data_IF_569680044187
#
_entry.id   IF_569680044187
#
_cell.length_a   1.000
_cell.length_b   1.000
_cell.length_c   1.000
_cell.angle_alpha   90.00
_cell.angle_beta   90.00
_cell.angle_gamma   90.00
#
_symmetry.space_group_name_H-M   'P 1'
#
loop_
_entity.id
_entity.type
_entity.pdbx_description
1 polymer ?
#
# COMPACT_ATOMS: atom_id res chain seq x y z
N UNK A 1 -22.13 -6.07 -9.09
CA UNK A 1 -20.66 -5.05 -9.21
C UNK A 1 -20.25 -5.71 -10.40
N UNK A 2 -19.45 -5.47 -10.92
CA UNK A 2 -18.39 -5.79 -11.88
C UNK A 2 -16.87 -5.77 -11.42
N UNK A 3 -16.22 -6.83 -11.72
CA UNK A 3 -15.35 -7.52 -11.18
C UNK A 3 -14.30 -6.10 -10.74
N UNK A 4 -14.53 -4.58 -11.70
CA UNK A 4 -13.58 -3.66 -11.36
C UNK A 4 -14.15 -2.85 -10.32
N UNK A 5 -15.94 -3.12 -10.09
CA UNK A 5 -16.36 -1.70 -8.77
C UNK A 5 -15.82 -2.61 -7.59
N UNK A 6 -15.86 -4.27 -7.38
CA UNK A 6 -15.44 -4.71 -5.85
C UNK A 6 -14.20 -4.53 -5.75
N UNK A 7 -13.28 -4.26 -7.17
CA UNK A 7 -11.75 -3.78 -6.22
C UNK A 7 -11.33 -2.58 -6.04
N UNK A 8 -12.69 -1.88 -6.43
CA UNK A 8 -12.45 -0.25 -6.14
C UNK A 8 -13.28 -0.25 -4.52
N UNK A 9 -14.21 -0.78 -4.25
CA UNK A 9 -14.33 -1.06 -3.17
C UNK A 9 -13.27 -1.10 -1.97
N UNK A 10 -12.99 -2.47 -2.35
CA UNK A 10 -11.79 -3.29 -1.82
C UNK A 10 -10.66 -2.27 -1.09
N UNK A 11 -10.11 -1.54 -1.98
CA UNK A 11 -9.00 -0.39 -1.81
C UNK A 11 -9.83 1.04 -1.06
N UNK A 12 -11.15 1.25 -0.74
CA UNK A 12 -11.67 2.13 -0.06
C UNK A 12 -12.04 1.87 1.67
N UNK A 13 -12.27 0.19 1.83
CA UNK A 13 -12.29 -0.03 2.95
C UNK A 13 -10.90 -0.30 3.25
N UNK A 14 -10.35 -0.94 2.73
CA UNK A 14 -8.48 -1.02 3.33
C UNK A 14 -8.08 0.54 3.37
N UNK A 15 -8.15 1.62 2.94
CA UNK A 15 -8.11 2.46 3.14
C UNK A 15 -8.19 3.88 4.32
N UNK A 16 -9.53 2.88 4.67
CA UNK A 16 -10.59 3.52 6.12
C UNK A 16 -9.91 2.80 6.90
N UNK A 17 -9.63 1.20 6.57
CA UNK A 17 -8.98 0.50 8.01
C UNK A 17 -7.66 1.12 8.42
N UNK A 18 -6.70 1.40 7.51
CA UNK A 18 -5.53 2.04 7.48
C UNK A 18 -5.43 3.75 8.19
N UNK A 19 -6.33 4.63 7.58
CA UNK A 19 -6.64 5.33 8.50
C UNK A 19 -6.94 5.48 9.74
N UNK A 20 -7.85 4.65 10.27
CA UNK A 20 -8.18 4.13 11.39
C UNK A 20 -6.85 3.97 12.65
N UNK A 21 -6.50 3.13 12.02
CA UNK A 21 -4.86 2.24 12.88
C UNK A 21 -3.98 3.49 12.79
N UNK A 22 -3.98 4.30 11.55
CA UNK A 22 -2.61 4.79 12.04
C UNK A 22 -2.93 6.00 12.66
N UNK A 23 -4.27 7.10 12.40
CA UNK A 23 -4.94 8.13 13.06
C UNK A 23 -4.46 7.56 15.06
N UNK A 24 -4.88 5.90 15.06
CA UNK A 24 -4.83 5.35 16.83
C UNK A 24 -3.46 5.42 16.86
N UNK A 25 -2.25 4.85 15.94
CA UNK A 25 -0.96 4.79 16.43
C UNK A 25 -0.48 5.59 17.01
N UNK A 26 -0.08 7.05 15.66
CA UNK A 26 0.19 8.27 15.95
C UNK A 26 -0.96 9.41 16.67
N UNK A 27 -2.00 8.94 17.12
CA UNK A 27 -2.83 9.97 18.07
C UNK A 27 -3.12 11.28 17.07
N UNK A 28 -3.42 10.83 16.22
CA UNK A 28 -3.52 12.00 14.97
C UNK A 28 -4.95 12.40 15.00
N UNK A 29 -5.96 11.78 15.87
CA UNK A 29 -7.35 12.45 15.48
C UNK A 29 -7.90 13.56 15.68
N UNK A 30 -6.89 14.56 15.95
CA UNK A 30 -7.31 16.02 16.69
C UNK A 30 -7.00 16.83 15.43
N UNK A 31 -7.82 16.79 14.77
CA UNK A 31 -8.88 17.56 13.74
C UNK A 31 -9.17 19.13 13.94
N UNK A 32 -8.39 20.36 13.44
CA UNK A 32 -8.93 21.58 13.64
C UNK A 32 -10.44 21.84 13.08
N UNK A 33 -10.29 21.13 11.70
CA UNK A 33 -11.39 21.09 10.48
C UNK A 33 -11.86 20.43 9.90
N UNK A 34 -13.14 20.07 9.16
CA UNK A 34 -13.61 18.93 7.92
C UNK A 34 -12.41 18.95 6.97
N UNK A 35 -11.75 20.43 6.87
CA UNK A 35 -10.94 20.21 5.18
C UNK A 35 -9.53 19.63 6.02
N UNK A 36 -8.80 19.21 7.18
CA UNK A 36 -7.65 18.89 7.23
C UNK A 36 -8.18 17.08 7.77
N UNK A 37 -9.43 16.72 8.37
CA UNK A 37 -9.95 15.53 8.33
C UNK A 37 -9.92 14.88 6.27
N UNK A 38 -10.56 15.73 5.97
CA UNK A 38 -10.74 15.54 4.51
C UNK A 38 -9.75 14.64 3.59
N UNK A 39 -8.77 16.44 3.94
CA UNK A 39 -7.28 15.91 3.42
C UNK A 39 -6.24 14.34 3.62
N UNK A 40 -6.35 14.39 5.66
CA UNK A 40 -5.83 13.27 5.74
C UNK A 40 -6.30 12.35 5.45
N UNK A 41 -7.70 11.80 5.36
CA UNK A 41 -8.62 10.53 5.12
C UNK A 41 -8.03 10.85 3.57
N UNK A 42 -8.48 11.96 2.59
CA UNK A 42 -7.75 11.65 1.32
C UNK A 42 -6.32 11.06 0.62
N UNK A 43 -5.53 11.16 1.44
CA UNK A 43 -4.16 11.32 1.64
C UNK A 43 -4.24 9.33 1.61
N UNK A 44 -4.50 9.03 3.09
CA UNK A 44 -4.50 7.82 3.33
C UNK A 44 -5.38 6.86 1.83
N UNK A 45 -6.54 7.09 1.70
CA UNK A 45 -6.87 6.81 0.80
C UNK A 45 -6.49 6.46 -1.02
N UNK A 46 -6.15 7.77 -1.41
CA UNK A 46 -4.89 7.60 -2.24
C UNK A 46 -3.91 6.69 -2.05
N UNK A 47 -3.03 6.38 -1.35
CA UNK A 47 -1.74 5.47 -0.88
C UNK A 47 -2.68 4.35 -1.07
N UNK A 48 -3.93 3.76 -0.35
CA UNK A 48 -4.75 2.65 -0.32
C UNK A 48 -4.83 2.44 -1.75
N UNK A 49 -5.44 3.40 -2.88
CA UNK A 49 -5.52 3.01 -4.12
C UNK A 49 -4.21 2.48 -5.23
N UNK A 50 -3.20 3.34 -4.92
CA UNK A 50 -1.73 2.89 -5.93
C UNK A 50 -1.30 1.83 -5.31
N UNK A 51 -1.17 1.52 -3.88
CA UNK A 51 -0.56 0.43 -3.24
C UNK A 51 -1.43 -0.52 -3.86
N UNK A 52 -2.43 -0.46 -3.30
CA UNK A 52 -3.50 -1.71 -3.46
C UNK A 52 -3.57 -2.33 -4.62
N UNK A 53 -3.93 -1.30 -6.02
CA UNK A 53 -3.87 -1.59 -6.99
C UNK A 53 -2.42 -2.42 -7.50
N UNK A 54 -1.12 -1.76 -7.49
CA UNK A 54 -0.46 -1.70 -8.03
C UNK A 54 -0.09 -3.44 -7.36
N UNK A 55 0.13 -3.71 -5.83
CA UNK A 55 0.54 -4.84 -5.45
C UNK A 55 -0.90 -5.90 -6.20
N UNK A 56 -2.22 -5.45 -6.23
CA UNK A 56 -3.22 -6.35 -6.87
C UNK A 56 -2.87 -7.18 -8.33
N UNK A 57 -2.40 -6.02 -9.17
CA UNK A 57 -1.76 -6.38 -10.67
C UNK A 57 -0.63 -7.04 -10.20
N UNK A 58 0.51 -7.37 -9.58
CA UNK A 58 1.61 -7.70 -9.31
C UNK A 58 1.21 -9.24 -9.18
N UNK A 59 0.40 -9.13 -7.89
CA UNK A 59 -0.09 -11.25 -7.81
C UNK A 59 -0.86 -11.58 -8.87
N UNK A 60 -1.39 -10.43 -9.60
CA UNK A 60 -2.79 -11.24 -10.63
C UNK A 60 -1.42 -11.66 -11.70
N UNK A 61 -0.81 -11.15 -11.93
CA UNK A 61 0.41 -11.49 -12.91
C UNK A 61 1.10 -12.49 -12.46
N UNK A 62 1.83 -12.28 -11.25
CA UNK A 62 2.20 -13.82 -10.73
C UNK A 62 1.55 -14.71 -11.18
N UNK A 63 0.13 -15.08 -10.19
CA UNK A 63 -0.58 -16.11 -10.92
C UNK A 63 -0.72 -16.59 -12.32
N UNK A 64 -0.68 -15.59 -13.13
CA UNK A 64 -0.15 -16.37 -14.48
C UNK A 64 0.30 -17.51 -14.69
N UNK A 65 2.00 -17.00 -14.03
CA UNK A 65 2.87 -17.94 -14.46
C UNK A 65 2.84 -19.41 -14.50
N UNK A 66 3.69 -20.13 -15.15
CA UNK A 66 3.80 -21.72 -15.17
C UNK A 66 4.33 -22.22 -14.18
N UNK A 67 4.22 -22.00 -12.54
CA UNK A 67 4.74 -22.56 -11.76
C UNK A 67 4.84 -23.89 -11.41
N UNK A 68 6.13 -24.49 -11.46
CA UNK A 68 5.90 -25.74 -10.93
C UNK A 68 5.75 -26.71 -9.82
N UNK A 69 5.19 -27.67 -9.57
CA UNK A 69 4.68 -28.41 -8.09
C UNK A 69 5.51 -28.10 -7.32
N UNK A 70 7.19 -27.89 -6.94
CA UNK A 70 7.73 -27.72 -6.36
C UNK A 70 8.22 -26.15 -6.00
N UNK A 71 8.01 -25.49 -7.01
CA UNK A 71 8.02 -24.24 -6.63
C UNK A 71 7.15 -23.06 -5.68
N UNK A 72 6.93 -23.93 -4.88
CA UNK A 72 5.75 -23.19 -3.77
C UNK A 72 6.47 -21.98 -2.55
N UNK A 73 7.77 -22.41 -2.28
CA UNK A 73 8.64 -21.91 -1.72
C UNK A 73 9.42 -20.10 -2.45
N UNK A 74 9.42 -20.82 -3.57
CA UNK A 74 10.04 -19.57 -4.72
C UNK A 74 9.12 -18.69 -4.99
N UNK A 75 7.73 -18.93 -5.28
CA UNK A 75 6.76 -18.18 -5.64
C UNK A 75 6.29 -17.66 -4.03
N UNK A 76 6.19 -17.93 -3.07
CA UNK A 76 6.34 -17.01 -1.92
C UNK A 76 7.11 -16.09 -1.43
N UNK A 77 8.21 -15.97 -1.49
CA UNK A 77 9.81 -15.68 -1.65
C UNK A 77 9.63 -14.63 -2.61
N UNK A 78 9.54 -14.34 -3.90
CA UNK A 78 9.08 -13.71 -5.16
C UNK A 78 8.24 -12.81 -5.34
N UNK A 79 7.24 -13.53 -4.43
CA UNK A 79 5.57 -12.70 -4.31
C UNK A 79 5.92 -11.34 -3.41
N UNK A 80 6.46 -11.73 -1.99
CA UNK A 80 7.28 -11.12 -1.29
C UNK A 80 8.49 -9.91 -1.48
N UNK A 81 8.94 -10.07 -2.21
CA UNK A 81 10.29 -9.71 -2.40
C UNK A 81 9.45 -8.35 -3.68
N UNK A 82 8.67 -8.71 -4.70
CA UNK A 82 8.18 -8.17 -5.76
C UNK A 82 7.42 -6.69 -5.15
N UNK A 83 6.27 -7.65 -3.84
CA UNK A 83 5.77 -6.78 -3.22
C UNK A 83 6.61 -5.68 -2.53
N UNK A 84 7.23 -5.83 -1.99
CA UNK A 84 8.04 -5.03 -1.06
C UNK A 84 8.68 -3.94 -2.02
N UNK A 85 9.32 -4.26 -3.13
CA UNK A 85 9.58 -3.51 -4.04
C UNK A 85 8.85 -2.50 -4.62
N UNK A 86 7.38 -3.24 -5.31
CA UNK A 86 6.63 -2.20 -5.71
C UNK A 86 6.25 -1.27 -4.78
N UNK A 87 6.26 -1.84 -3.68
CA UNK A 87 5.48 -0.65 -2.24
C UNK A 87 6.24 0.34 -2.41
N UNK A 88 7.51 0.20 -2.21
CA UNK A 88 9.00 1.02 -1.82
C UNK A 88 8.67 1.87 -2.91
N UNK A 89 8.53 1.37 -3.88
CA UNK A 89 8.43 2.05 -5.26
C UNK A 89 7.70 3.45 -5.19
N UNK A 90 6.28 2.90 -5.06
CA UNK A 90 4.81 3.36 -4.67
C UNK A 90 4.95 4.56 -3.67
N UNK A 91 5.42 4.16 -2.65
CA UNK A 91 6.07 4.97 -1.64
C UNK A 91 6.56 5.84 -2.36
N UNK A 92 7.65 5.64 -2.69
CA UNK A 92 8.70 7.09 -2.90
C UNK A 92 8.02 8.00 -4.06
N UNK A 93 7.47 7.18 -5.05
CA UNK A 93 6.30 7.98 -6.27
C UNK A 93 5.39 9.10 -5.69
N UNK A 94 4.70 8.45 -4.43
CA UNK A 94 3.46 8.93 -3.87
C UNK A 94 4.11 10.17 -3.19
N UNK A 95 5.06 10.07 -2.47
CA UNK A 95 5.29 11.12 -1.57
C UNK A 95 6.54 12.08 -2.25
N UNK A 96 6.74 11.77 -3.19
CA UNK A 96 7.92 12.60 -4.15
C UNK A 96 6.68 13.66 -4.90
N UNK A 97 5.59 12.97 -5.11
CA UNK A 97 4.33 13.80 -6.03
C UNK A 97 3.54 14.51 -4.83
N UNK A 98 3.41 14.40 -3.49
CA UNK A 98 2.65 15.39 -2.49
C UNK A 98 3.52 16.30 -2.42
N UNK A 99 4.98 15.96 -2.30
CA UNK A 99 6.14 16.98 -1.68
C UNK A 99 6.50 18.11 -2.76
N UNK A 100 6.39 17.83 -4.34
CA UNK A 100 6.65 18.59 -5.38
C UNK A 100 5.22 19.32 -5.35
N UNK A 101 4.27 18.98 -5.81
CA UNK A 101 2.84 19.15 -6.25
C UNK A 101 2.15 19.79 -5.35
N UNK A 102 1.81 19.06 -4.15
CA UNK A 102 1.05 20.15 -3.01
C UNK A 102 1.57 20.88 -1.90
N UNK A 103 2.50 20.13 -1.72
CA UNK A 103 3.78 20.81 -0.39
C UNK A 103 4.60 21.91 -1.07
N UNK A 104 4.75 21.97 -2.32
CA UNK A 104 6.01 22.80 -3.38
C UNK A 104 7.10 22.84 -2.37
N UNK A 105 7.66 21.52 -2.16
CA UNK A 105 8.85 21.31 -1.96
C UNK A 105 9.93 21.01 -2.77
N UNK A 106 11.17 21.37 -3.08
CA UNK A 106 12.05 21.48 -4.21
C UNK A 106 12.52 19.77 -4.24
N UNK A 107 12.66 19.53 -5.16
CA UNK A 107 13.06 17.81 -5.27
C UNK A 107 14.57 17.89 -4.75
N UNK A 108 15.64 18.50 -4.51
CA UNK A 108 16.54 18.38 -3.52
C UNK A 108 16.55 18.40 -2.39
N UNK A 109 15.60 19.22 -1.64
CA UNK A 109 15.14 19.25 -0.02
C UNK A 109 14.25 17.70 -0.02
N UNK A 110 13.35 17.35 -1.12
CA UNK A 110 13.11 15.99 -0.79
C UNK A 110 13.65 15.12 -0.51
N UNK A 111 14.81 14.66 -1.24
CA UNK A 111 15.70 13.65 -0.99
C UNK A 111 16.73 13.90 -0.26
N UNK A 112 17.08 14.86 0.40
CA UNK A 112 17.84 15.35 1.63
C UNK A 112 17.40 15.01 3.36
N UNK A 113 15.31 14.60 2.93
CA UNK A 113 15.17 14.82 4.04
C UNK A 113 14.42 13.27 4.12
N UNK A 114 14.63 12.52 3.08
CA UNK A 114 14.35 10.68 2.98
C UNK A 114 14.76 9.88 4.13
N UNK A 115 13.85 9.81 4.83
CA UNK A 115 14.44 8.26 6.11
C UNK A 115 13.63 7.55 6.01
N UNK A 116 13.87 6.04 6.70
CA UNK A 116 13.37 5.13 6.65
C UNK A 116 11.91 5.37 7.58
N UNK A 117 12.10 6.27 8.18
CA UNK A 117 10.51 6.33 9.18
C UNK A 117 9.39 6.77 8.14
N UNK A 118 9.94 7.24 6.91
CA UNK A 118 8.65 8.01 5.93
C UNK A 118 7.95 6.65 4.97
N UNK A 119 8.72 5.42 5.19
CA UNK A 119 8.38 4.63 4.32
C UNK A 119 7.98 2.96 5.24
N UNK A 120 8.42 3.11 6.20
CA UNK A 120 8.83 2.06 7.42
C UNK A 120 7.04 1.32 7.70
N UNK A 121 6.17 2.73 7.84
CA UNK A 121 4.44 2.19 7.89
C UNK A 121 3.63 2.06 6.82
N UNK A 122 3.46 2.31 5.68
CA UNK A 122 3.25 1.92 4.44
C UNK A 122 3.62 0.66 4.04
N UNK A 123 5.28 0.23 4.31
CA UNK A 123 5.82 -1.01 4.11
C UNK A 123 5.01 -1.78 4.89
N UNK A 124 4.87 -1.88 5.93
CA UNK A 124 4.71 -2.44 7.30
C UNK A 124 3.18 -3.00 6.91
N UNK A 125 2.18 -1.69 6.88
CA UNK A 125 0.79 -2.18 6.65
C UNK A 125 0.68 -3.59 4.92
N UNK A 126 1.47 -2.98 4.03
CA UNK A 126 1.38 -3.39 2.88
C UNK A 126 1.96 -5.13 3.42
N UNK A 127 3.08 -5.19 3.95
CA UNK A 127 3.99 -6.56 4.24
C UNK A 127 2.45 -7.56 4.73
N UNK A 128 1.56 -6.89 6.17
CA UNK A 128 0.81 -7.44 6.67
C UNK A 128 -0.26 -7.77 5.85
N UNK A 129 -0.53 -7.20 5.03
CA UNK A 129 -1.91 -7.45 3.66
C UNK A 129 -1.31 -8.76 3.04
N UNK A 130 -0.25 -8.58 2.43
CA UNK A 130 0.30 -9.88 1.81
C UNK A 130 0.40 -10.93 2.61
N UNK A 131 0.87 -11.03 3.96
CA UNK A 131 0.95 -12.54 4.83
C UNK A 131 0.04 -12.69 4.54
N UNK A 132 -1.20 -11.98 5.25
CA UNK A 132 -3.03 -12.31 5.37
C UNK A 132 -3.22 -12.86 3.82
N UNK A 133 -3.23 -12.44 2.95
CA UNK A 133 -3.58 -12.64 1.43
C UNK A 133 -2.48 -14.24 1.45
N UNK A 134 -1.69 -14.78 1.51
CA UNK A 134 -0.90 -15.82 1.82
C UNK A 134 -1.38 -16.62 2.28
N UNK A 135 -1.52 -16.64 3.65
CA UNK A 135 -1.90 -17.48 4.73
C UNK A 135 -3.14 -18.04 4.28
N UNK A 136 -4.56 -16.56 4.28
CA UNK A 136 -5.96 -17.58 4.00
C UNK A 136 -6.01 -17.59 2.96
N UNK A 137 -5.52 -17.50 1.68
CA UNK A 137 -5.42 -17.86 -0.04
C UNK A 137 -4.69 -19.22 0.24
N UNK A 138 -3.55 -19.28 0.41
CA UNK A 138 -3.20 -20.39 0.37
C UNK A 138 -3.36 -21.60 1.76
N UNK A 139 -4.11 -21.42 2.87
CA UNK A 139 -4.39 -22.49 3.88
C UNK A 139 -5.65 -23.20 3.38
N UNK A 140 -6.54 -22.57 2.64
CA UNK A 140 -7.87 -22.78 2.19
C UNK A 140 -7.21 -23.75 0.63
N UNK A 141 -6.15 -23.87 0.24
CA UNK A 141 -6.11 -24.64 -0.94
C UNK A 141 -5.05 -26.05 -0.61
N UNK A 142 -5.15 -25.87 0.45
CA UNK A 142 -5.01 -27.50 1.40
C UNK A 142 -6.35 -28.20 2.62
#
# INVERSE_FOLDING_TARGET
>A
MGKHGKNILLTIVIGSVIFLIGNIFYNDFRFNSPQEFLYSFGMYQLYSFVLGFSNMYFFTWMEGLNWKPNDKIKRIFLGLLGSVAITLLGLFLLRLMTALAIEQIPFDRFIQNETWGNYSFGLWITLTLVIFFHVFYFYNKF
#
